data_IF_198374629298
#
_entry.id   IF_198374629298
#
_cell.length_a   1.000
_cell.length_b   1.000
_cell.length_c   1.000
_cell.angle_alpha   90.00
_cell.angle_beta   90.00
_cell.angle_gamma   90.00
#
_symmetry.space_group_name_H-M   'P 1'
#
loop_
_entity.id
_entity.type
_entity.pdbx_description
1 polymer ?
#
# COMPACT_ATOMS: atom_id res chain seq x y z
N UNK A 1 -11.02 3.75 -11.92
CA UNK A 1 -11.08 2.89 -10.83
C UNK A 1 -11.29 3.72 -9.18
N UNK A 2 -12.15 3.15 -8.54
CA UNK A 2 -11.80 3.66 -6.63
C UNK A 2 -10.77 3.17 -6.29
N UNK A 3 -10.31 3.57 -5.14
CA UNK A 3 -9.16 3.07 -4.44
C UNK A 3 -9.09 1.74 -3.72
N UNK A 4 -10.98 1.48 -2.93
CA UNK A 4 -10.70 0.45 -2.40
C UNK A 4 -11.05 -0.99 -3.00
N UNK A 5 -11.76 -0.52 -4.69
CA UNK A 5 -11.91 -1.77 -5.64
C UNK A 5 -10.77 -1.65 -6.19
N UNK A 6 -9.73 -0.99 -6.30
CA UNK A 6 -8.56 -1.16 -6.45
C UNK A 6 -8.11 -1.69 -5.79
N UNK A 7 -8.07 -1.71 -4.32
CA UNK A 7 -6.87 -2.24 -3.41
C UNK A 7 -7.68 -3.89 -3.30
N UNK A 8 -8.51 -4.12 -3.30
CA UNK A 8 -9.37 -5.41 -3.80
C UNK A 8 -9.25 -6.42 -4.43
N UNK A 9 -8.85 -5.40 -5.91
CA UNK A 9 -8.57 -6.57 -6.88
C UNK A 9 -7.12 -6.34 -7.20
N UNK A 10 -6.37 -5.53 -6.74
CA UNK A 10 -4.57 -5.91 -6.40
C UNK A 10 -4.29 -7.17 -5.54
N UNK A 11 -4.91 -7.04 -4.08
CA UNK A 11 -4.95 -8.10 -3.04
C UNK A 11 -5.28 -9.36 -3.75
N UNK A 12 -6.37 -9.84 -4.27
CA UNK A 12 -6.94 -11.42 -4.90
C UNK A 12 -5.77 -11.48 -6.10
N UNK A 13 -5.05 -10.70 -6.67
CA UNK A 13 -4.19 -10.72 -7.71
C UNK A 13 -2.89 -11.31 -6.91
N UNK A 14 -2.55 -10.93 -5.94
CA UNK A 14 -0.88 -10.69 -5.08
C UNK A 14 -1.41 -12.60 -4.32
N UNK A 15 -2.84 -12.35 -3.65
CA UNK A 15 -2.89 -13.46 -2.52
C UNK A 15 -2.88 -15.08 -3.68
N UNK A 16 -3.13 -14.80 -5.07
CA UNK A 16 -3.23 -16.02 -6.14
C UNK A 16 -1.70 -16.46 -6.52
N UNK A 17 -1.27 -15.26 -6.40
CA UNK A 17 0.45 -15.45 -6.38
C UNK A 17 1.24 -15.94 -5.49
N UNK A 18 1.04 -15.69 -4.12
CA UNK A 18 1.43 -16.25 -3.02
C UNK A 18 0.91 -18.04 -2.49
N UNK A 19 -0.39 -17.82 -2.82
CA UNK A 19 -1.04 -19.34 -3.07
C UNK A 19 -0.25 -20.18 -4.04
N UNK A 20 0.79 -19.98 -5.20
CA UNK A 20 1.12 -21.07 -5.87
C UNK A 20 0.78 -20.79 -7.63
N UNK A 21 0.41 -19.63 -7.74
CA UNK A 21 -0.19 -19.24 -8.99
C UNK A 21 1.44 -18.18 -9.26
N UNK A 22 2.41 -18.78 -9.15
CA UNK A 22 3.56 -18.43 -9.65
C UNK A 22 4.20 -19.45 -10.84
N UNK A 23 5.10 -18.84 -11.33
CA UNK A 23 5.71 -20.09 -12.76
C UNK A 23 6.38 -21.19 -11.70
N UNK A 24 6.99 -21.36 -10.68
CA UNK A 24 7.38 -22.39 -10.21
C UNK A 24 6.61 -23.20 -8.98
N UNK A 25 5.26 -22.28 -8.98
CA UNK A 25 4.16 -23.26 -8.03
C UNK A 25 4.77 -23.03 -6.39
N UNK A 26 5.48 -22.08 -6.13
CA UNK A 26 6.20 -22.16 -4.92
C UNK A 26 4.75 -21.22 -4.07
N UNK A 27 4.26 -21.96 -2.68
CA UNK A 27 3.46 -21.26 -2.13
C UNK A 27 4.59 -20.18 -1.27
N UNK A 28 3.99 -19.16 -1.10
CA UNK A 28 4.59 -17.76 -0.15
C UNK A 28 4.16 -17.41 0.75
N UNK A 29 4.56 -17.76 2.14
CA UNK A 29 3.71 -16.92 3.45
C UNK A 29 3.19 -15.44 3.42
N UNK A 30 2.22 -15.55 3.65
CA UNK A 30 1.55 -13.89 3.99
C UNK A 30 2.31 -13.41 4.51
N UNK A 31 2.54 -12.09 4.37
CA UNK A 31 3.15 -10.97 4.98
C UNK A 31 1.98 -9.92 5.54
N UNK A 32 2.26 -9.19 6.36
CA UNK A 32 1.76 -7.87 6.92
C UNK A 32 2.74 -6.54 6.97
N UNK A 33 2.17 -5.15 6.22
CA UNK A 33 0.93 -4.98 5.88
C UNK A 33 1.22 -5.37 4.87
N UNK A 34 -0.71 -5.57 4.09
CA UNK A 34 -0.91 -5.04 2.65
C UNK A 34 -0.69 -3.55 2.37
N UNK A 35 0.36 -2.99 1.35
CA UNK A 35 0.42 -1.83 0.97
C UNK A 35 -0.68 -1.08 0.15
N UNK A 36 -0.98 -0.20 -0.24
CA UNK A 36 -1.99 0.31 -1.97
C UNK A 36 -0.46 1.73 -2.01
N UNK A 37 0.14 2.21 -2.56
CA UNK A 37 0.57 3.14 -3.11
C UNK A 37 -0.06 3.93 -4.01
N UNK A 38 -0.71 5.40 -3.55
CA UNK A 38 -2.18 6.22 -4.18
C UNK A 38 -1.02 6.89 -4.99
N UNK A 39 -1.07 7.12 -6.76
CA UNK A 39 -0.77 8.48 -7.35
C UNK A 39 -2.12 8.91 -7.56
N UNK A 40 -2.85 10.18 -6.88
CA UNK A 40 -3.99 10.60 -7.92
C UNK A 40 -3.47 11.23 -8.91
N UNK A 41 -4.73 11.45 -9.64
CA UNK A 41 -4.21 12.06 -11.11
C UNK A 41 -4.39 12.96 -10.98
N UNK A 42 -3.66 14.05 -12.28
CA UNK A 42 -3.21 15.43 -12.38
C UNK A 42 -4.76 16.08 -12.54
N UNK A 43 -5.66 16.49 -12.75
CA UNK A 43 -6.88 16.75 -13.01
C UNK A 43 -8.11 15.63 -13.04
N UNK A 44 -9.61 16.56 -12.73
CA UNK A 44 -10.64 15.67 -12.80
C UNK A 44 -10.94 14.59 -13.22
N UNK A 45 -10.47 14.83 -15.12
CA UNK A 45 -10.33 13.81 -16.44
C UNK A 45 -9.38 12.79 -16.24
N UNK A 46 -8.32 12.70 -15.43
CA UNK A 46 -7.13 11.71 -14.91
C UNK A 46 -7.34 10.95 -14.29
N UNK A 47 -7.34 9.48 -14.25
CA UNK A 47 -7.54 8.37 -13.42
C UNK A 47 -6.42 8.23 -12.09
N UNK A 48 -6.70 8.02 -11.21
CA UNK A 48 -5.10 7.98 -10.21
C UNK A 48 -5.56 6.43 -10.44
N UNK A 49 -3.44 6.37 -10.41
CA UNK A 49 -2.93 4.86 -9.99
C UNK A 49 -2.86 4.53 -9.00
N UNK A 50 -2.95 3.34 -8.92
CA UNK A 50 -2.71 2.39 -7.66
C UNK A 50 -2.28 1.57 -7.84
N UNK A 51 -0.56 1.40 -6.94
CA UNK A 51 -0.03 0.00 -6.55
C UNK A 51 -0.19 -0.79 -5.80
N UNK A 52 -0.85 -1.32 -5.80
CA UNK A 52 -1.20 -2.59 -4.53
C UNK A 52 0.22 -3.76 -4.36
N UNK A 53 0.83 -3.55 -3.17
CA UNK A 53 2.27 -4.42 -2.64
C UNK A 53 1.77 -5.98 -1.43
N UNK A 54 2.11 -6.63 -1.55
CA UNK A 54 2.80 -7.38 -0.29
C UNK A 54 4.41 -7.34 -0.33
N UNK A 55 4.77 -7.86 0.88
CA UNK A 55 5.92 -7.62 1.53
C UNK A 55 6.25 -9.35 1.14
N UNK A 56 7.39 -9.47 0.02
CA UNK A 56 7.89 -11.02 -0.03
C UNK A 56 8.74 -11.47 1.50
N UNK A 57 8.25 -12.33 2.19
CA UNK A 57 9.52 -12.76 2.84
C UNK A 57 10.79 -12.99 2.85
N UNK A 58 11.42 -13.18 3.76
CA UNK A 58 13.59 -12.43 3.95
C UNK A 58 13.38 -14.13 2.60
N UNK A 59 12.81 -15.10 3.40
CA UNK A 59 13.18 -16.54 2.42
C UNK A 59 13.44 -16.55 1.00
N UNK A 60 12.70 -15.66 0.58
CA UNK A 60 11.99 -15.27 -1.24
C UNK A 60 12.65 -13.62 -1.77
N UNK A 61 13.37 -13.09 -0.77
CA UNK A 61 13.59 -11.50 -1.00
C UNK A 61 15.17 -11.66 -1.93
N UNK A 62 15.89 -12.60 -1.89
CA UNK A 62 17.43 -12.68 -3.33
C UNK A 62 16.20 -13.08 -4.58
N UNK A 63 15.35 -14.26 -4.41
CA UNK A 63 15.04 -15.04 -5.70
C UNK A 63 13.52 -14.94 -5.61
N UNK A 64 12.55 -14.14 -5.99
CA UNK A 64 11.15 -14.16 -5.75
C UNK A 64 10.51 -14.86 -6.39
N UNK A 65 9.74 -15.70 -6.38
CA UNK A 65 8.94 -16.73 -7.18
C UNK A 65 8.59 -15.47 -8.42
N UNK A 66 8.84 -16.23 -9.98
CA UNK A 66 8.59 -15.43 -10.89
C UNK A 66 7.07 -15.40 -10.92
N UNK A 67 6.07 -14.17 -11.21
CA UNK A 67 4.70 -14.06 -11.05
C UNK A 67 4.25 -14.51 -12.80
N UNK A 68 3.53 -15.29 -12.56
CA UNK A 68 3.08 -15.93 -14.01
C UNK A 68 1.92 -15.01 -14.48
N UNK A 69 1.29 -13.90 -13.89
CA UNK A 69 0.01 -13.06 -14.60
C UNK A 69 1.31 -11.48 -15.06
N UNK A 70 1.16 -11.29 -16.49
CA UNK A 70 1.66 -10.17 -16.66
C UNK A 70 1.43 -8.69 -16.18
N UNK A 71 -0.07 -8.79 -15.23
CA UNK A 71 -0.11 -7.59 -14.22
C UNK A 71 0.37 -7.73 -13.01
N UNK A 72 1.20 -8.94 -12.93
CA UNK A 72 2.02 -8.52 -11.66
C UNK A 72 3.51 -8.76 -12.15
N UNK A 73 4.38 -7.86 -11.23
CA UNK A 73 5.27 -7.71 -11.28
C UNK A 73 6.62 -7.78 -9.82
N UNK A 74 7.71 -7.65 -10.50
CA UNK A 74 8.54 -7.65 -8.69
C UNK A 74 9.05 -6.13 -8.28
N UNK A 75 8.43 -5.40 -7.48
CA UNK A 75 8.91 -4.19 -7.30
C UNK A 75 10.40 -3.97 -6.04
N UNK A 76 11.11 -3.71 -6.87
CA UNK A 76 12.27 -3.29 -5.95
C UNK A 76 11.73 -1.83 -5.49
N UNK A 77 11.43 -1.88 -4.26
CA UNK A 77 11.26 -0.70 -3.08
C UNK A 77 12.65 -0.26 -2.88
N UNK A 78 12.53 1.38 -3.54
CA UNK A 78 13.82 2.07 -2.73
C UNK A 78 13.52 2.05 -1.18
N UNK A 79 14.83 2.48 -0.58
CA UNK A 79 14.41 3.31 0.76
C UNK A 79 13.75 4.67 0.91
N UNK A 80 12.99 4.67 1.65
CA UNK A 80 12.37 6.21 2.06
C UNK A 80 12.22 6.40 3.40
N UNK A 81 11.97 7.30 4.08
CA UNK A 81 11.29 7.42 4.97
C UNK A 81 9.83 8.05 4.85
N UNK A 82 8.79 7.73 6.20
CA UNK A 82 7.73 7.95 5.78
C UNK A 82 7.58 8.57 6.98
N UNK A 83 6.24 9.95 7.21
CA UNK A 83 5.55 9.88 8.20
C UNK A 83 4.55 9.09 8.21
N UNK A 84 4.30 8.70 9.40
CA UNK A 84 2.94 7.53 9.48
C UNK A 84 1.63 8.35 10.48
N UNK A 85 0.97 8.05 9.91
CA UNK A 85 -0.61 7.54 11.06
C UNK A 85 -1.48 6.73 10.86
N UNK A 86 -1.54 6.38 11.94
CA UNK A 86 -2.12 4.81 12.83
C UNK A 86 -3.42 5.18 13.23
N UNK A 87 -4.44 4.72 12.76
CA UNK A 87 -6.05 4.42 12.77
C UNK A 87 -6.72 3.22 12.96
N UNK A 88 -7.88 2.92 13.74
CA UNK A 88 -8.78 2.17 14.31
C UNK A 88 -9.90 2.03 12.92
N UNK A 89 -10.79 0.99 13.03
CA UNK A 89 -12.13 0.66 12.49
C UNK A 89 -12.67 0.09 11.29
N UNK A 90 -13.14 -0.39 10.38
CA UNK A 90 -13.43 -0.46 8.82
C UNK A 90 -12.75 0.92 8.42
N UNK A 91 -11.97 0.67 7.60
CA UNK A 91 -11.45 1.49 7.17
C UNK A 91 -11.56 1.27 5.43
N UNK A 92 -12.64 3.14 5.45
CA UNK A 92 -12.94 2.86 3.93
C UNK A 92 -12.27 3.92 3.49
N UNK A 93 -12.62 4.47 1.86
CA UNK A 93 -11.77 5.00 1.59
C UNK A 93 -12.55 6.56 2.21
N UNK A 94 -13.23 6.75 2.57
CA UNK A 94 -13.40 8.20 3.29
C UNK A 94 -12.30 8.55 4.47
N UNK A 95 -12.45 7.29 5.03
CA UNK A 95 -11.23 6.98 6.61
C UNK A 95 -9.90 7.62 5.92
N UNK A 96 -9.72 6.59 4.65
CA UNK A 96 -8.45 6.82 4.27
C UNK A 96 -7.72 7.90 3.99
N UNK A 97 -9.07 8.92 3.60
CA UNK A 97 -8.74 10.53 3.11
C UNK A 97 -8.74 11.37 3.84
N UNK A 98 -9.64 11.25 5.17
CA UNK A 98 -10.01 11.53 6.65
C UNK A 98 -8.60 11.81 7.27
N UNK A 99 -8.01 10.79 7.85
CA UNK A 99 -6.87 10.40 8.28
C UNK A 99 -5.45 10.75 7.55
N UNK A 100 -5.48 10.65 6.50
CA UNK A 100 -4.37 11.30 5.54
C UNK A 100 -4.41 13.14 5.86
N UNK A 101 -5.51 13.48 5.54
CA UNK A 101 -5.72 15.06 5.99
C UNK A 101 -5.29 15.25 7.28
N UNK A 102 -5.63 14.93 8.11
CA UNK A 102 -5.27 14.74 9.82
C UNK A 102 -3.65 14.65 9.60
N UNK A 103 -3.04 13.73 8.94
CA UNK A 103 -1.34 13.50 9.32
C UNK A 103 -0.90 14.66 8.41
N UNK A 104 -1.39 15.34 7.24
CA UNK A 104 -1.27 16.61 6.58
C UNK A 104 -1.32 18.08 7.28
N UNK A 105 -2.21 18.20 8.11
CA UNK A 105 -2.69 19.18 8.82
C UNK A 105 -1.58 19.26 10.33
N UNK A 106 -1.03 17.80 10.75
CA UNK A 106 -0.07 17.97 11.85
C UNK A 106 1.11 18.07 10.94
N UNK A 107 1.60 17.57 9.99
CA UNK A 107 3.27 17.97 9.39
C UNK A 107 2.98 19.62 9.32
N UNK A 108 2.21 20.40 8.86
CA UNK A 108 1.51 21.09 8.38
C UNK A 108 2.31 22.38 9.50
N UNK A 109 1.35 21.92 10.80
CA UNK A 109 1.56 22.43 12.21
C UNK A 109 2.63 22.74 12.38
N UNK A 110 3.61 21.35 12.50
CA UNK A 110 5.09 21.37 12.69
C UNK A 110 5.95 21.91 11.96
N UNK A 111 5.47 22.39 10.50
CA UNK A 111 6.55 22.71 9.83
C UNK A 111 7.41 22.00 9.06
N UNK A 112 7.16 20.63 8.93
CA UNK A 112 8.22 19.84 8.62
C UNK A 112 8.01 19.53 7.44
N UNK A 113 9.13 19.06 6.37
CA UNK A 113 8.64 19.16 4.89
C UNK A 113 8.35 17.81 4.19
N UNK A 114 7.54 17.45 3.57
CA UNK A 114 6.88 16.72 3.09
C UNK A 114 7.18 16.75 1.50
N UNK A 115 6.85 15.16 1.22
CA UNK A 115 6.07 15.17 -0.50
C UNK A 115 4.49 14.65 -0.38
N UNK A 116 4.07 15.70 -1.22
CA UNK A 116 2.25 15.52 -1.14
C UNK A 116 1.69 13.98 -1.64
N UNK A 117 2.53 13.67 -3.13
CA UNK A 117 2.51 12.92 -3.80
C UNK A 117 3.53 12.07 -4.21
N UNK A 118 3.51 10.21 -4.11
CA UNK A 118 2.50 9.63 -3.87
C UNK A 118 2.31 9.73 -2.23
N UNK A 119 1.09 9.33 -1.70
CA UNK A 119 1.02 8.78 -0.22
C UNK A 119 0.40 7.28 -0.27
N UNK A 120 0.77 6.58 1.06
CA UNK A 120 0.34 5.60 0.98
C UNK A 120 -0.57 4.84 2.11
N UNK A 121 -1.68 3.55 1.39
CA UNK A 121 -2.40 3.29 2.68
C UNK A 121 -1.90 1.70 3.16
N UNK A 122 -1.78 1.48 4.60
CA UNK A 122 -1.34 0.36 4.60
C UNK A 122 -1.75 -0.45 5.44
N UNK A 123 -2.86 -1.77 5.39
CA UNK A 123 -3.81 -2.90 6.30
C UNK A 123 -3.17 -3.94 6.44
N UNK A 124 -3.12 -4.19 7.85
CA UNK A 124 -2.25 -4.99 8.94
C UNK A 124 -3.28 -6.07 9.12
N UNK A 125 -4.54 -5.80 9.10
CA UNK A 125 -5.44 -7.25 9.58
C UNK A 125 -5.86 -7.37 7.89
N UNK A 126 -6.15 -9.17 8.30
CA UNK A 126 -7.42 -9.79 7.33
C UNK A 126 -9.12 -8.96 7.46
N UNK A 127 -9.53 -9.11 5.98
CA UNK A 127 -10.52 -8.76 5.90
C UNK A 127 -11.91 -9.05 6.17
N UNK A 128 -11.70 -10.50 6.87
CA UNK A 128 -12.73 -10.73 8.08
C UNK A 128 -12.48 -10.15 9.89
N UNK A 129 -10.82 -9.72 9.83
CA UNK A 129 -11.10 -9.17 11.38
C UNK A 129 -12.21 -7.81 11.48
N UNK A 130 -13.18 -7.87 12.20
CA UNK A 130 -13.79 -6.59 12.36
C UNK A 130 -13.43 -5.62 13.26
N UNK A 131 -13.00 -6.04 14.40
CA UNK A 131 -12.63 -5.00 15.33
C UNK A 131 -11.11 -4.71 15.71
N UNK A 132 -10.88 -3.33 16.29
CA UNK A 132 -9.50 -3.51 16.64
C UNK A 132 -8.41 -3.69 15.67
N UNK A 133 -8.63 -3.36 14.37
CA UNK A 133 -7.63 -3.06 13.21
C UNK A 133 -7.41 -2.14 13.28
N UNK A 134 -5.59 -2.53 12.59
CA UNK A 134 -4.96 -0.97 12.19
C UNK A 134 -4.90 -0.99 10.81
N UNK A 135 -5.08 0.15 11.28
CA UNK A 135 -4.65 0.70 9.39
C UNK A 135 -3.53 2.10 9.42
N UNK A 136 -2.72 2.02 8.96
CA UNK A 136 -2.36 3.41 8.06
C UNK A 136 -2.18 4.11 7.07
N UNK A 137 -2.01 5.57 7.23
CA UNK A 137 -1.53 6.31 6.36
C UNK A 137 -0.23 6.87 5.73
N UNK A 138 0.59 7.00 4.89
CA UNK A 138 1.75 7.32 4.56
C UNK A 138 2.16 8.48 3.99
N UNK A 139 2.78 9.33 4.40
CA UNK A 139 3.38 10.66 3.75
C UNK A 139 4.82 10.37 3.62
N UNK A 140 5.48 10.53 2.25
CA UNK A 140 6.94 10.25 2.17
C UNK A 140 7.47 11.96 3.02
N UNK A 141 8.81 11.86 3.58
CA UNK A 141 9.36 12.86 3.79
C UNK A 141 10.40 13.29 2.71
N UNK A 142 10.26 14.52 2.35
CA UNK A 142 11.10 15.59 1.62
C UNK A 142 12.55 14.69 1.61
N UNK A 143 13.59 14.53 0.17
CA UNK A 143 14.85 13.64 0.60
C UNK A 143 15.56 15.75 0.98
N UNK A 144 16.23 15.48 2.01
CA UNK A 144 17.78 16.57 1.88
C UNK A 144 18.49 16.00 0.87
N UNK A 145 18.04 16.98 -0.10
CA UNK A 145 19.73 17.36 -0.88
C UNK A 145 21.59 17.55 -0.41
#
# INVERSE_FOLDING_TARGET
>A
MQLDAANNTGFRRLFNYIQGNNQNKVKVEMTAPVTCCVEPGAGPACESKFTVSFYIPEEHQENPPEPSSPELFVEHRKEFTAYVRTYSGFSNENMKREELLKLLESLQRDGVPYVDKPYYVAGYDSPFKLTNRRNEVWVLKEAQN
#
